data_IF_036836064613
#
_entry.id   IF_036836064613
#
_cell.length_a   1.000
_cell.length_b   1.000
_cell.length_c   1.000
_cell.angle_alpha   90.00
_cell.angle_beta   90.00
_cell.angle_gamma   90.00
#
_symmetry.space_group_name_H-M   'P 1'
#
loop_
_entity.id
_entity.type
_entity.pdbx_description
1 polymer ?
#
# COMPACT_ATOMS: atom_id res chain seq x y z
N UNK A 1 -31.03 -46.62 42.11
CA UNK A 1 -31.98 -45.86 41.48
C UNK A 1 -30.91 -44.59 40.67
N UNK A 2 -31.09 -44.59 39.69
CA UNK A 2 -29.68 -44.03 38.88
C UNK A 2 -30.50 -42.65 38.12
N UNK A 3 -29.53 -42.00 38.43
CA UNK A 3 -29.56 -40.73 37.44
C UNK A 3 -28.65 -39.84 37.21
N UNK A 4 -27.32 -40.09 36.71
CA UNK A 4 -26.08 -39.10 36.28
C UNK A 4 -26.43 -37.98 35.77
N UNK A 5 -26.35 -36.78 36.07
CA UNK A 5 -26.83 -35.19 35.14
C UNK A 5 -25.21 -35.41 34.92
N UNK A 6 -25.48 -35.18 33.14
CA UNK A 6 -24.86 -35.06 32.44
C UNK A 6 -24.30 -33.15 32.58
N UNK A 7 -23.73 -32.56 33.13
CA UNK A 7 -22.85 -31.05 33.11
C UNK A 7 -22.98 -30.56 32.19
N UNK A 8 -23.99 -29.81 31.97
CA UNK A 8 -24.10 -28.53 30.15
C UNK A 8 -22.60 -27.89 30.28
N UNK A 9 -21.60 -28.27 29.52
CA UNK A 9 -20.58 -27.64 28.79
C UNK A 9 -21.31 -26.03 28.18
N UNK A 10 -20.55 -24.75 28.92
CA UNK A 10 -20.84 -23.54 28.71
C UNK A 10 -19.96 -23.01 27.46
N UNK A 11 -20.85 -22.61 26.37
CA UNK A 11 -20.23 -22.15 25.23
C UNK A 11 -18.90 -21.55 25.44
N UNK A 12 -17.59 -21.43 25.00
CA UNK A 12 -16.80 -20.66 25.27
C UNK A 12 -16.80 -19.72 24.35
N UNK A 13 -17.40 -18.04 24.44
CA UNK A 13 -17.59 -17.54 23.50
C UNK A 13 -16.19 -17.00 23.26
N UNK A 14 -15.44 -17.25 22.24
CA UNK A 14 -14.43 -16.67 21.67
C UNK A 14 -14.99 -15.14 21.26
N UNK A 15 -14.63 -14.60 22.01
CA UNK A 15 -14.74 -13.18 21.55
C UNK A 15 -13.73 -12.52 20.65
N UNK A 16 -13.58 -13.06 19.34
CA UNK A 16 -13.25 -12.63 18.49
C UNK A 16 -13.23 -10.80 17.86
N UNK A 17 -12.70 -10.25 18.65
CA UNK A 17 -12.61 -8.64 18.52
C UNK A 17 -12.70 -8.37 17.09
N UNK A 18 -13.24 -7.78 16.73
CA UNK A 18 -13.90 -7.74 15.09
C UNK A 18 -12.81 -6.06 15.29
N UNK A 19 -11.75 -6.22 14.36
CA UNK A 19 -10.52 -5.51 14.28
C UNK A 19 -11.47 -4.66 13.24
N UNK A 20 -12.01 -3.35 13.25
CA UNK A 20 -12.94 -2.82 11.98
C UNK A 20 -11.83 -1.97 11.50
N UNK A 21 -12.29 -1.78 10.17
CA UNK A 21 -11.23 -0.62 9.57
C UNK A 21 -11.79 0.97 10.33
N UNK A 22 -12.39 0.66 10.87
CA UNK A 22 -12.58 2.64 11.30
C UNK A 22 -11.50 2.44 12.31
N UNK A 23 -11.37 1.51 13.49
CA UNK A 23 -10.15 1.36 14.25
C UNK A 23 -8.66 1.74 13.72
N UNK A 24 -8.94 1.32 12.43
CA UNK A 24 -6.91 0.81 12.10
C UNK A 24 -6.64 2.24 11.80
N UNK A 25 -7.75 3.34 10.89
CA UNK A 25 -7.74 4.90 10.42
C UNK A 25 -7.20 5.58 11.89
N UNK A 26 -8.30 5.44 12.50
CA UNK A 26 -7.58 6.28 14.32
C UNK A 26 -6.24 6.16 14.94
N UNK A 27 -5.94 4.87 15.01
CA UNK A 27 -4.74 4.42 15.60
C UNK A 27 -3.10 4.95 15.11
N UNK A 28 -3.07 5.71 14.13
CA UNK A 28 -2.45 6.29 13.06
C UNK A 28 -2.34 7.77 13.60
N UNK A 29 -2.94 8.67 13.30
CA UNK A 29 -3.34 9.44 13.71
C UNK A 29 -2.83 9.94 15.71
N UNK A 30 -2.89 8.88 16.23
CA UNK A 30 -2.44 9.12 17.51
C UNK A 30 -1.02 8.86 17.62
N UNK A 31 -0.27 7.78 16.82
CA UNK A 31 1.32 7.47 16.88
C UNK A 31 2.07 8.54 16.07
N UNK A 32 1.64 9.20 15.06
CA UNK A 32 2.14 10.60 14.70
C UNK A 32 2.18 11.83 15.39
N UNK A 33 1.19 11.65 15.89
CA UNK A 33 1.01 12.79 17.62
C UNK A 33 1.60 12.57 18.33
N UNK A 34 1.79 11.10 18.66
CA UNK A 34 3.04 10.33 19.53
C UNK A 34 4.37 10.82 19.34
N UNK A 35 5.18 11.36 18.16
CA UNK A 35 6.29 11.68 17.54
C UNK A 35 7.18 10.05 17.11
N UNK A 36 6.28 8.95 16.63
CA UNK A 36 7.02 7.70 16.56
C UNK A 36 7.62 7.82 14.64
N UNK A 37 7.62 8.82 14.36
CA UNK A 37 7.89 8.90 13.10
C UNK A 37 9.26 7.80 12.26
N UNK A 38 9.82 8.02 13.30
CA UNK A 38 11.65 7.51 12.65
C UNK A 38 11.41 6.26 12.37
N UNK A 39 10.54 5.24 12.92
CA UNK A 39 10.40 3.73 13.30
C UNK A 39 10.50 3.12 11.70
N UNK A 40 9.86 4.15 11.18
CA UNK A 40 9.74 3.78 9.10
C UNK A 40 10.02 4.53 7.64
N UNK A 41 10.21 6.33 8.02
CA UNK A 41 10.46 6.81 7.71
C UNK A 41 12.03 6.90 7.29
N UNK A 42 12.04 6.38 5.78
CA UNK A 42 13.66 6.23 5.74
C UNK A 42 14.55 7.56 5.29
N UNK A 43 13.63 8.48 5.16
CA UNK A 43 14.36 9.84 4.55
C UNK A 43 15.03 10.09 3.64
N UNK A 44 14.45 9.45 2.40
CA UNK A 44 14.53 9.02 1.02
C UNK A 44 13.11 7.90 0.56
N UNK A 45 13.29 8.19 -0.88
CA UNK A 45 12.77 7.20 -1.29
C UNK A 45 13.13 5.95 -1.48
N UNK A 46 12.38 4.99 -1.82
CA UNK A 46 13.23 3.72 -2.39
C UNK A 46 14.00 3.44 -3.14
N UNK A 47 15.09 3.41 -2.70
CA UNK A 47 16.00 2.78 -3.86
C UNK A 47 15.70 1.99 -5.25
N UNK A 48 14.78 0.50 -5.06
CA UNK A 48 14.25 0.06 -5.73
C UNK A 48 13.52 1.32 -6.77
N UNK A 49 12.44 1.73 -6.43
CA UNK A 49 11.57 2.98 -7.40
C UNK A 49 12.67 3.60 -8.08
N UNK A 50 13.57 4.63 -7.43
CA UNK A 50 14.42 5.08 -7.76
C UNK A 50 15.12 4.70 -9.21
N UNK A 51 15.82 2.93 -8.85
CA UNK A 51 16.12 2.50 -10.16
C UNK A 51 15.52 2.87 -11.07
N UNK A 52 14.33 2.24 -11.10
CA UNK A 52 13.13 1.87 -12.34
C UNK A 52 12.80 2.84 -13.00
N UNK A 53 12.64 4.12 -12.22
CA UNK A 53 12.31 5.53 -12.71
C UNK A 53 13.38 5.59 -13.63
N UNK A 54 14.82 5.76 -13.48
CA UNK A 54 15.99 6.01 -13.59
C UNK A 54 16.22 5.26 -15.02
N UNK A 55 16.54 3.84 -15.04
CA UNK A 55 17.35 2.90 -15.52
C UNK A 55 16.45 1.60 -16.19
N UNK A 56 15.29 1.33 -15.50
CA UNK A 56 14.15 0.15 -15.75
C UNK A 56 14.10 0.56 -17.65
N UNK A 57 13.72 -0.26 -18.19
CA UNK A 57 13.53 -0.16 -19.83
C UNK A 57 11.68 0.08 -19.69
N UNK A 58 11.09 -0.10 -19.20
CA UNK A 58 10.06 0.19 -18.62
C UNK A 58 9.74 1.68 -18.28
N UNK A 59 10.12 2.85 -18.19
CA UNK A 59 10.25 3.97 -17.98
C UNK A 59 9.81 4.67 -19.11
N UNK A 60 10.04 4.29 -20.38
CA UNK A 60 9.78 4.47 -21.29
C UNK A 60 8.41 4.45 -21.57
N UNK A 61 7.46 3.16 -20.87
CA UNK A 61 6.53 3.35 -21.38
C UNK A 61 5.55 3.82 -20.64
N UNK A 62 6.20 3.96 -18.83
CA UNK A 62 5.28 4.46 -17.86
C UNK A 62 5.44 6.62 -18.21
N UNK A 63 6.30 6.63 -19.02
CA UNK A 63 6.57 8.38 -19.83
C UNK A 63 5.80 8.61 -21.38
N UNK A 64 5.41 7.79 -21.75
CA UNK A 64 5.44 7.70 -23.14
C UNK A 64 4.57 9.29 -23.84
N UNK A 65 3.73 9.59 -22.62
CA UNK A 65 2.65 10.78 -23.22
C UNK A 65 3.39 12.42 -22.15
N UNK A 66 4.44 12.23 -21.68
CA UNK A 66 5.30 12.97 -20.96
C UNK A 66 5.17 14.30 -21.67
N UNK A 67 4.82 15.44 -21.62
CA UNK A 67 5.16 16.23 -22.92
C UNK A 67 4.04 16.67 -23.98
N UNK A 68 3.01 15.50 -23.92
CA UNK A 68 2.21 16.38 -24.92
C UNK A 68 0.93 16.16 -23.81
N UNK A 69 1.09 15.42 -22.45
CA UNK A 69 0.24 15.64 -21.76
C UNK A 69 0.19 16.02 -19.74
N UNK A 70 -0.29 16.56 -19.27
CA UNK A 70 0.11 16.05 -18.09
C UNK A 70 -0.52 14.51 -17.38
N UNK A 71 0.18 13.96 -16.84
CA UNK A 71 0.36 12.55 -16.58
C UNK A 71 -0.18 12.48 -14.89
N UNK A 72 -0.65 11.54 -13.95
CA UNK A 72 -1.69 11.84 -12.86
C UNK A 72 -0.94 10.81 -12.33
N UNK A 73 -0.32 10.46 -10.91
CA UNK A 73 0.06 9.97 -10.43
C UNK A 73 -0.77 10.02 -8.41
N UNK A 74 -0.67 8.85 -8.58
CA UNK A 74 -1.35 8.08 -6.85
C UNK A 74 -0.62 7.24 -6.05
N UNK A 75 -0.50 8.16 -4.78
CA UNK A 75 0.37 6.84 -4.07
C UNK A 75 -0.29 6.86 -2.58
N UNK A 76 -0.91 5.92 -2.13
CA UNK A 76 -1.63 5.75 -1.20
C UNK A 76 -0.50 5.58 0.03
N UNK A 77 -1.18 6.02 1.13
CA UNK A 77 -0.34 5.89 2.24
C UNK A 77 -0.83 5.42 3.70
N UNK A 78 -0.05 4.89 4.41
CA UNK A 78 0.13 3.66 5.28
C UNK A 78 -1.15 4.08 5.91
N UNK A 79 -2.07 3.05 6.45
CA UNK A 79 -3.21 2.68 7.40
C UNK A 79 -2.41 0.85 8.16
N UNK A 80 -2.03 1.20 8.95
CA UNK A 80 -2.39 0.16 10.31
C UNK A 80 -2.24 0.25 11.92
N UNK A 81 -3.03 0.23 13.22
CA UNK A 81 -2.68 0.51 14.21
C UNK A 81 -3.60 -1.02 14.80
N UNK A 82 -2.80 -2.05 15.63
CA UNK A 82 -2.81 -2.99 16.57
C UNK A 82 -3.57 -2.64 18.23
N UNK A 83 -4.27 -2.76 18.82
CA UNK A 83 -5.53 -2.23 20.07
C UNK A 83 -4.33 -3.56 21.08
N UNK A 84 -3.22 -4.29 21.26
CA UNK A 84 -2.58 -4.71 22.06
C UNK A 84 -0.70 -4.13 21.55
N UNK A 85 -0.50 -3.49 22.55
CA UNK A 85 0.81 -3.49 22.85
C UNK A 85 1.45 -4.71 23.38
N UNK A 86 2.00 -5.45 22.70
CA UNK A 86 3.23 -6.05 23.59
C UNK A 86 4.72 -5.50 23.09
N UNK A 87 5.05 -5.19 24.27
CA UNK A 87 6.36 -4.13 23.40
C UNK A 87 7.43 -5.14 23.18
N UNK A 88 7.47 -6.32 22.25
CA UNK A 88 8.57 -6.96 21.94
C UNK A 88 8.56 -7.49 20.65
N UNK A 89 7.85 -6.54 19.76
CA UNK A 89 8.19 -6.72 19.03
C UNK A 89 8.35 -5.97 17.66
N UNK A 90 9.52 -6.04 16.86
CA UNK A 90 10.04 -4.92 16.50
C UNK A 90 8.79 -4.20 15.42
N UNK A 91 8.15 -2.74 15.52
CA UNK A 91 7.10 -2.14 15.04
C UNK A 91 7.62 -1.57 13.54
N UNK A 92 7.69 -2.42 12.46
CA UNK A 92 7.64 -1.65 11.07
C UNK A 92 6.08 -1.37 10.70
N UNK A 93 6.26 0.10 10.43
CA UNK A 93 4.89 0.79 10.66
C UNK A 93 4.75 2.07 9.69
N UNK A 94 4.03 2.74 8.78
CA UNK A 94 4.25 4.25 8.36
C UNK A 94 4.94 4.53 7.12
N UNK A 95 4.67 5.10 5.89
CA UNK A 95 6.00 5.54 4.80
C UNK A 95 6.10 7.12 4.33
N UNK A 96 6.14 7.58 6.17
CA UNK A 96 7.27 8.73 6.70
C UNK A 96 6.65 9.92 5.75
N UNK A 97 7.56 10.52 5.01
CA UNK A 97 7.12 12.16 5.00
C UNK A 97 7.14 12.42 2.93
N UNK A 98 6.13 11.49 2.99
CA UNK A 98 5.63 11.88 0.94
C UNK A 98 7.04 11.87 0.36
N UNK A 99 8.26 11.03 0.55
CA UNK A 99 9.51 10.94 -0.22
C UNK A 99 9.07 10.52 -1.56
N UNK A 100 7.99 9.85 -1.82
CA UNK A 100 7.89 8.72 -3.19
C UNK A 100 7.06 9.96 -3.94
N UNK A 101 6.10 10.33 -3.34
CA UNK A 101 5.08 11.56 -3.92
C UNK A 101 6.12 12.79 -4.55
N UNK A 102 7.27 13.28 -3.63
CA UNK A 102 8.05 14.02 -4.19
C UNK A 102 9.14 13.48 -5.33
N UNK A 103 9.12 12.28 -5.51
CA UNK A 103 10.26 11.63 -6.38
C UNK A 103 8.95 11.53 -7.50
N UNK A 104 8.10 11.08 -7.73
CA UNK A 104 7.47 10.96 -9.11
C UNK A 104 7.16 12.22 -9.61
N UNK A 105 7.05 13.24 -8.95
CA UNK A 105 6.99 14.65 -9.62
C UNK A 105 8.32 15.32 -10.00
N UNK A 106 9.18 14.82 -9.45
CA UNK A 106 10.44 15.21 -10.14
C UNK A 106 10.76 14.54 -11.63
N UNK A 107 9.97 13.20 -11.62
CA UNK A 107 9.63 12.41 -12.89
C UNK A 107 8.69 12.90 -13.67
N UNK A 108 7.76 14.35 -13.56
CA UNK A 108 6.99 15.12 -14.76
C UNK A 108 5.85 14.68 -14.42
N UNK A 109 4.85 13.61 -13.21
CA UNK A 109 4.15 13.46 -12.84
C UNK A 109 3.07 14.65 -11.71
N UNK A 110 1.81 15.07 -11.89
CA UNK A 110 1.19 15.40 -11.41
C UNK A 110 0.98 14.64 -10.02
N UNK A 111 0.96 14.50 -8.71
CA UNK A 111 1.13 13.70 -7.85
C UNK A 111 -0.10 13.98 -6.45
N UNK A 112 -0.54 12.87 -6.35
CA UNK A 112 -1.07 13.60 -4.86
C UNK A 112 -0.84 11.50 -3.83
N UNK A 113 -0.54 12.34 -2.79
CA UNK A 113 -0.34 11.22 -1.75
C UNK A 113 -1.82 11.52 -0.69
N UNK A 114 -2.25 10.06 -0.56
CA UNK A 114 -2.94 10.21 0.43
C UNK A 114 -3.30 9.58 1.96
N UNK A 115 -3.16 10.06 2.86
CA UNK A 115 -3.11 9.85 4.35
C UNK A 115 -3.92 10.07 5.09
N UNK A 116 -4.53 9.36 6.25
CA UNK A 116 -5.50 9.62 7.27
C UNK A 116 -4.81 10.32 8.32
N UNK A 117 -4.06 10.80 8.75
CA UNK A 117 -3.21 11.91 9.84
C UNK A 117 -3.16 13.06 9.23
N UNK A 118 -3.41 14.23 9.66
CA UNK A 118 -3.84 15.66 9.11
C UNK A 118 -1.77 16.27 9.47
N UNK A 119 -1.65 15.68 10.81
CA UNK A 119 -0.55 16.15 11.29
C UNK A 119 0.79 15.52 10.10
N UNK A 120 0.51 14.45 9.79
CA UNK A 120 1.20 13.28 9.06
C UNK A 120 0.97 14.18 7.06
N UNK A 121 0.03 14.63 6.85
CA UNK A 121 -0.46 15.02 5.97
C UNK A 121 0.47 16.88 5.40
N UNK A 122 0.31 17.65 6.78
CA UNK A 122 1.16 18.60 7.29
C UNK A 122 2.50 18.65 6.47
N UNK A 123 3.07 17.35 7.75
CA UNK A 123 4.77 17.09 7.55
C UNK A 123 4.72 16.81 5.92
N UNK A 124 4.25 15.76 5.44
CA UNK A 124 4.64 15.06 4.28
C UNK A 124 4.54 16.37 3.17
N UNK A 125 3.38 17.32 3.30
CA UNK A 125 3.37 18.55 2.50
C UNK A 125 4.58 19.33 2.42
N UNK A 126 5.22 19.93 4.18
CA UNK A 126 6.76 20.62 4.39
C UNK A 126 7.50 19.84 3.32
N UNK A 127 7.87 18.23 3.65
CA UNK A 127 8.91 17.91 3.82
C UNK A 127 8.65 18.28 1.45
N UNK A 128 7.72 17.24 1.13
CA UNK A 128 7.33 17.34 -0.67
C UNK A 128 7.76 19.28 -1.36
N UNK A 129 7.62 19.96 -0.14
CA UNK A 129 7.65 21.51 -0.93
C UNK A 129 9.20 21.92 -0.55
N UNK A 130 9.95 21.48 -0.02
CA UNK A 130 11.37 20.98 0.48
C UNK A 130 12.15 20.75 -0.26
N UNK A 131 11.68 19.37 -0.81
CA UNK A 131 12.55 18.61 -2.41
C UNK A 131 12.05 19.17 -3.44
N UNK A 132 11.05 19.86 -3.32
CA UNK A 132 10.74 20.21 -5.22
C UNK A 132 11.25 21.72 -5.26
N UNK A 133 11.83 22.71 -4.04
CA UNK A 133 11.89 23.74 -4.03
C UNK A 133 12.48 24.49 -5.39
N UNK A 134 13.71 23.67 -6.12
CA UNK A 134 14.79 24.29 -7.12
C UNK A 134 14.32 23.23 -8.18
N UNK A 135 12.49 22.41 -8.61
CA UNK A 135 12.26 22.05 -9.80
C UNK A 135 11.46 22.52 -10.03
N UNK A 136 11.35 22.51 -11.65
CA UNK A 136 9.87 22.85 -12.32
C UNK A 136 8.88 22.22 -12.24
N UNK A 137 8.87 20.96 -11.67
CA UNK A 137 7.59 20.00 -11.02
C UNK A 137 7.35 20.97 -9.65
N UNK A 138 5.82 20.74 -10.68
CA UNK A 138 4.50 22.00 -9.56
C UNK A 138 3.58 21.55 -9.21
N UNK A 139 3.72 20.15 -9.26
CA UNK A 139 2.01 19.59 -8.58
C UNK A 139 2.20 18.21 -7.85
N UNK A 140 2.14 18.73 -6.76
CA UNK A 140 2.35 17.31 -5.73
C UNK A 140 2.29 17.94 -4.67
N UNK A 141 1.12 17.15 -4.10
CA UNK A 141 0.45 17.40 -2.57
C UNK A 141 -0.09 16.27 -2.05
N UNK A 142 -0.18 15.69 -0.83
CA UNK A 142 -0.39 15.15 0.27
C UNK A 142 -1.81 15.24 0.82
N UNK A 143 -2.77 14.84 0.30
CA UNK A 143 -4.60 14.85 0.84
C UNK A 143 -4.67 14.22 2.10
N UNK A 144 -5.76 14.32 2.94
CA UNK A 144 -6.50 13.84 3.99
C UNK A 144 -7.27 12.98 3.56
N UNK A 145 -7.51 11.98 3.75
CA UNK A 145 -8.56 10.75 3.83
C UNK A 145 -8.33 9.26 3.46
N UNK A 146 -9.34 8.51 4.02
CA UNK A 146 -9.07 7.08 3.92
C UNK A 146 -9.27 6.27 2.28
N UNK A 147 -8.23 5.67 2.01
CA UNK A 147 -8.21 4.99 0.53
C UNK A 147 -9.21 4.44 0.60
N UNK A 148 -10.30 3.58 1.48
CA UNK A 148 -11.36 2.84 1.23
C UNK A 148 -12.73 3.90 1.19
N UNK A 149 -12.43 5.23 1.63
CA UNK A 149 -13.89 6.27 1.66
C UNK A 149 -13.30 6.85 -0.28
N UNK A 150 -14.40 7.31 -0.39
CA UNK A 150 -14.70 7.92 -1.92
C UNK A 150 -14.69 9.62 -1.55
N UNK A 151 -14.65 10.17 -0.68
CA UNK A 151 -14.86 11.97 -0.25
C UNK A 151 -13.42 12.67 -0.86
N UNK A 152 -12.65 12.08 -0.49
CA UNK A 152 -10.97 12.36 -0.97
C UNK A 152 -10.79 12.74 -2.58
N UNK A 153 -11.56 11.95 -3.04
CA UNK A 153 -11.77 12.20 -4.71
C UNK A 153 -12.35 13.10 -5.18
N UNK A 154 -12.88 14.05 -4.55
CA UNK A 154 -13.54 15.37 -4.91
C UNK A 154 -12.32 16.24 -5.46
N UNK A 155 -11.54 16.22 -4.68
CA UNK A 155 -10.11 17.23 -4.88
C UNK A 155 -9.11 16.83 -5.97
N UNK A 156 -9.39 15.72 -6.80
CA UNK A 156 -8.77 15.12 -8.22
C UNK A 156 -9.04 16.17 -8.88
N UNK A 157 -10.64 16.99 -9.43
CA UNK A 157 -11.10 17.87 -10.03
C UNK A 157 -11.96 17.45 -10.64
N UNK A 158 -12.89 18.43 -11.78
CA UNK A 158 -14.12 17.88 -12.29
C UNK A 158 -13.91 16.55 -13.56
N UNK A 159 -12.48 16.78 -14.12
CA UNK A 159 -12.01 16.32 -15.18
C UNK A 159 -11.07 15.30 -14.86
N UNK A 160 -10.76 14.41 -13.86
CA UNK A 160 -10.22 13.01 -13.31
C UNK A 160 -11.00 12.02 -14.04
N UNK A 161 -10.12 11.51 -14.55
CA UNK A 161 -10.26 10.36 -15.40
C UNK A 161 -9.57 8.80 -14.75
N UNK A 162 -9.14 9.18 -13.75
CA UNK A 162 -7.99 7.72 -13.55
C UNK A 162 -6.76 8.52 -13.26
N UNK A 163 -6.11 7.49 -12.73
CA UNK A 163 -4.04 7.69 -12.58
C UNK A 163 -3.60 6.91 -13.51
N UNK A 164 -2.62 7.88 -14.00
CA UNK A 164 -1.84 7.03 -15.03
C UNK A 164 -0.46 6.05 -14.61
N UNK A 165 -0.44 6.59 -12.76
CA UNK A 165 0.40 5.61 -12.32
C UNK A 165 -0.40 5.65 -10.81
N UNK A 166 -0.29 3.94 -10.09
CA UNK A 166 -0.69 4.49 -8.63
C UNK A 166 0.57 3.30 -8.30
N UNK A 167 1.62 4.15 -7.20
CA UNK A 167 2.11 3.85 -6.59
C UNK A 167 2.13 3.28 -5.15
N UNK A 168 1.94 1.78 -5.00
CA UNK A 168 1.73 0.93 -3.92
C UNK A 168 3.28 0.69 -3.44
N UNK A 169 4.35 1.20 -2.58
CA UNK A 169 5.01 0.70 -1.74
C UNK A 169 4.04 0.62 0.15
N UNK A 170 4.61 -0.49 0.67
CA UNK A 170 4.27 -0.64 1.69
C UNK A 170 2.73 -0.22 2.71
N UNK A 171 2.08 -0.13 1.38
CA UNK A 171 0.64 0.27 1.66
C UNK A 171 -0.26 -1.17 2.06
N UNK A 172 -0.33 -1.77 0.89
CA UNK A 172 -0.71 -3.19 1.13
C UNK A 172 -0.24 -4.22 2.02
N UNK A 173 0.73 -4.06 2.38
CA UNK A 173 1.75 -5.04 3.51
C UNK A 173 0.89 -4.10 4.87
N UNK A 174 0.60 -3.57 5.18
CA UNK A 174 0.00 -2.83 6.18
C UNK A 174 -1.99 -3.36 6.44
N UNK A 175 -2.14 -3.29 5.41
CA UNK A 175 -3.30 -3.70 5.62
C UNK A 175 -3.68 -5.44 5.89
N UNK A 176 -4.76 -5.53 7.10
CA UNK A 176 -5.33 -6.43 7.47
C UNK A 176 -5.89 -7.40 5.79
N UNK A 177 -5.78 -9.14 6.21
CA UNK A 177 -5.57 -9.87 4.98
C UNK A 177 -7.07 -9.56 4.54
N UNK A 178 -7.84 -9.70 5.59
CA UNK A 178 -9.39 -9.23 5.00
C UNK A 178 -9.83 -7.66 4.21
N UNK A 179 -8.54 -7.39 3.92
CA UNK A 179 -9.32 -5.66 3.23
C UNK A 179 -8.54 -5.80 2.03
N UNK A 180 -7.90 -7.08 1.67
CA UNK A 180 -6.98 -6.73 0.64
C UNK A 180 -7.78 -6.98 -0.34
N UNK A 181 -8.65 -7.98 -0.67
CA UNK A 181 -9.90 -7.87 -1.89
C UNK A 181 -10.06 -6.10 -2.23
N UNK A 182 -10.66 -5.39 -1.04
CA UNK A 182 -11.15 -3.96 -1.03
C UNK A 182 -9.59 -3.55 -1.31
N UNK A 183 -9.03 -3.48 -1.69
CA UNK A 183 -7.48 -2.57 -1.94
C UNK A 183 -7.64 -2.80 -3.58
N UNK A 184 -7.84 -4.48 -3.66
CA UNK A 184 -7.69 -4.37 -5.92
C UNK A 184 -8.61 -3.59 -6.47
N UNK A 185 -9.62 -3.72 -5.95
CA UNK A 185 -11.42 -3.12 -6.06
C UNK A 185 -10.72 -1.59 -6.36
N UNK A 186 -10.01 -1.22 -5.30
CA UNK A 186 -9.82 0.31 -5.23
C UNK A 186 -8.62 0.78 -6.51
N UNK A 187 -7.62 -0.24 -6.22
CA UNK A 187 -6.78 0.27 -7.56
C UNK A 187 -7.43 0.20 -8.66
N UNK A 188 -8.20 -1.02 -9.02
CA UNK A 188 -8.91 -0.87 -10.54
C UNK A 188 -9.77 0.64 -10.92
N UNK A 189 -10.61 0.63 -9.59
CA UNK A 189 -11.29 1.94 -9.95
C UNK A 189 -10.50 3.85 -9.98
N UNK A 190 -9.32 3.52 -9.43
CA UNK A 190 -8.82 4.83 -9.46
C UNK A 190 -7.91 4.41 -10.60
N UNK A 191 -7.38 3.93 -11.59
CA UNK A 191 -6.58 3.81 -12.49
C UNK A 191 -7.22 4.06 -13.64
N UNK A 192 -6.86 4.82 -14.52
CA UNK A 192 -7.39 5.33 -15.93
C UNK A 192 -6.84 3.94 -16.77
N UNK A 193 -7.85 3.64 -17.73
CA UNK A 193 -7.91 2.26 -18.84
C UNK A 193 -6.06 1.91 -19.60
N UNK A 194 -5.61 3.25 -19.52
CA UNK A 194 -3.95 3.04 -20.02
C UNK A 194 -2.68 3.09 -19.10
N UNK A 195 -3.43 2.84 -18.10
CA UNK A 195 -2.51 3.60 -16.17
C UNK A 195 -1.59 1.82 -16.13
N UNK A 196 -1.11 2.20 -15.04
CA UNK A 196 0.02 1.61 -14.24
C UNK A 196 0.16 1.51 -12.87
N UNK A 197 -0.67 0.11 -12.47
CA UNK A 197 -0.52 -0.21 -10.96
C UNK A 197 1.45 -0.69 -10.70
N UNK A 198 1.76 0.39 -9.72
CA UNK A 198 3.47 -0.23 -9.66
C UNK A 198 3.54 -0.66 -8.32
N UNK A 199 3.94 -1.66 -7.71
CA UNK A 199 4.10 -2.12 -6.51
C UNK A 199 5.42 -2.82 -5.98
N UNK A 200 5.91 -2.09 -5.08
CA UNK A 200 7.16 -2.51 -4.33
C UNK A 200 6.85 -4.00 -3.31
N UNK A 201 7.23 -5.18 -3.57
CA UNK A 201 6.34 -5.90 -3.01
C UNK A 201 7.25 -6.08 -1.82
N UNK A 202 6.98 -6.22 -0.54
CA UNK A 202 7.58 -6.18 0.58
C UNK A 202 6.57 -5.96 1.46
N UNK A 203 6.91 -7.43 2.53
CA UNK A 203 8.47 -8.36 2.28
C UNK A 203 7.66 -9.44 1.97
N UNK A 204 8.42 -10.16 0.86
CA UNK A 204 8.51 -10.67 0.14
C UNK A 204 8.89 -12.26 1.25
N UNK A 205 10.43 -12.23 1.74
CA UNK A 205 10.25 -13.09 3.12
C UNK A 205 10.23 -14.15 4.19
N UNK A 206 9.16 -12.62 4.44
CA UNK A 206 8.28 -13.20 5.82
C UNK A 206 6.96 -14.32 5.18
N UNK A 207 6.90 -14.81 6.14
CA UNK A 207 5.54 -15.96 6.25
C UNK A 207 4.42 -15.32 6.28
N UNK A 208 2.95 -15.58 5.26
CA UNK A 208 2.15 -15.37 5.11
C UNK A 208 1.07 -15.19 6.29
N UNK A 209 1.52 -15.93 7.42
CA UNK A 209 0.47 -16.57 8.68
C UNK A 209 1.36 -15.56 9.45
N UNK A 210 2.41 -15.11 9.27
CA UNK A 210 3.51 -14.22 10.57
C UNK A 210 2.31 -13.12 10.79
N UNK A 211 2.20 -12.79 11.89
CA UNK A 211 1.65 -11.71 12.84
C UNK A 211 2.50 -10.16 11.78
N UNK A 212 1.12 -9.50 11.10
CA UNK A 212 2.15 -8.08 10.73
C UNK A 212 1.16 -6.86 11.64
N UNK A 213 1.51 -5.54 11.19
CA UNK A 213 2.09 -5.63 10.18
C UNK A 213 3.54 -5.58 10.39
N UNK A 214 4.25 -5.45 8.95
CA UNK A 214 3.82 -5.77 8.02
C UNK A 214 3.85 -7.24 8.02
N UNK A 215 2.68 -7.56 6.92
CA UNK A 215 2.31 -8.52 6.81
C UNK A 215 3.23 -9.64 5.34
N UNK A 216 3.64 -10.85 5.80
CA UNK A 216 3.90 -11.43 4.32
C UNK A 216 3.00 -11.26 2.84
N UNK A 217 3.63 -10.63 1.96
CA UNK A 217 2.85 -10.60 0.36
C UNK A 217 3.71 -11.87 -0.40
N UNK A 218 4.41 -12.69 0.09
CA UNK A 218 4.68 -14.14 -1.01
C UNK A 218 3.90 -14.39 -2.06
N UNK A 219 2.92 -13.98 -3.27
CA UNK A 219 2.07 -14.62 -4.37
C UNK A 219 0.67 -13.65 -4.02
N UNK A 220 0.88 -12.54 -3.17
CA UNK A 220 -0.18 -12.47 -2.27
C UNK A 220 -1.04 -11.26 -3.74
N UNK A 221 -0.08 -10.54 -4.38
CA UNK A 221 -0.10 -9.25 -5.33
C UNK A 221 -0.88 -10.23 -6.73
N UNK A 222 -0.07 -11.01 -7.22
CA UNK A 222 -0.30 -12.05 -7.86
C UNK A 222 -2.21 -12.84 -7.94
N UNK A 223 -2.30 -13.20 -6.61
CA UNK A 223 -3.80 -14.02 -6.37
C UNK A 223 -4.37 -12.89 -6.36
N UNK A 224 -4.65 -11.63 -5.49
CA UNK A 224 -5.69 -10.71 -5.85
C UNK A 224 -5.20 -10.48 -7.17
N UNK A 225 -4.60 -9.60 -8.24
CA UNK A 225 -5.01 -9.08 -9.14
C UNK A 225 -4.96 -9.68 -10.34
N UNK A 226 -4.09 -11.19 -10.59
CA UNK A 226 -4.05 -11.95 -11.74
C UNK A 226 -5.44 -12.80 -11.79
N UNK A 227 -5.25 -13.29 -10.31
CA UNK A 227 -6.39 -14.77 -10.06
C UNK A 227 -7.99 -14.10 -9.78
N UNK A 228 -8.01 -12.68 -9.46
CA UNK A 228 -8.94 -12.02 -9.05
C UNK A 228 -9.59 -13.11 -7.95
N UNK A 229 -8.66 -13.86 -6.63
CA UNK A 229 -9.16 -14.02 -5.51
C UNK A 229 -8.48 -13.24 -4.08
N UNK A 230 -9.04 -13.33 -3.14
CA UNK A 230 -9.16 -12.39 -1.84
C UNK A 230 -7.73 -12.08 -1.33
N UNK A 231 -6.63 -12.46 -1.06
CA UNK A 231 -5.43 -12.15 -0.84
C UNK A 231 -5.33 -13.28 0.56
N UNK A 232 -6.21 -14.08 0.63
CA UNK A 232 -6.23 -15.05 1.98
C UNK A 232 -5.53 -16.02 1.89
N UNK A 233 -5.55 -16.59 3.06
CA UNK A 233 -4.63 -17.60 2.80
C UNK A 233 -4.88 -18.78 4.22
N UNK A 234 -5.12 -20.08 4.11
CA UNK A 234 -5.33 -21.25 4.50
C UNK A 234 -4.52 -21.38 6.02
N UNK A 235 -5.08 -22.47 6.74
CA UNK A 235 -4.40 -22.85 8.25
C UNK A 235 -2.92 -23.65 7.81
N UNK A 236 -2.96 -24.06 6.39
CA UNK A 236 -1.49 -24.39 6.66
C UNK A 236 -0.44 -23.11 5.50
N UNK A 237 -1.00 -21.89 5.77
CA UNK A 237 -0.10 -20.79 5.53
C UNK A 237 -0.02 -20.90 3.63
N UNK A 238 -1.01 -21.36 3.10
CA UNK A 238 -1.26 -21.44 1.21
C UNK A 238 -1.99 -20.12 0.95
N UNK A 239 -1.96 -19.33 -0.01
CA UNK A 239 -2.89 -18.66 -0.41
C UNK A 239 -4.35 -19.82 -1.31
N UNK A 240 -5.24 -18.79 -0.84
CA UNK A 240 -6.84 -19.37 -1.25
C UNK A 240 -6.67 -19.03 -2.72
N UNK A 241 -7.50 -20.03 -3.68
CA UNK A 241 -8.13 -19.62 -5.08
C UNK A 241 -7.10 -18.95 -5.81
N UNK A 242 -5.60 -19.43 -5.88
CA UNK A 242 -4.67 -19.51 -6.69
C UNK A 242 -5.09 -20.14 -8.06
N UNK A 243 -4.83 -19.41 -9.49
CA UNK A 243 -4.83 -20.30 -10.57
C UNK A 243 -5.87 -20.24 -11.68
N UNK A 244 -6.63 -19.06 -11.19
CA UNK A 244 -8.08 -19.21 -11.91
C UNK A 244 -7.92 -18.26 -13.13
N UNK A 245 -7.08 -17.12 -12.82
CA UNK A 245 -6.36 -16.31 -13.64
C UNK A 245 -7.65 -14.80 -14.29
N UNK A 246 -8.77 -15.29 -13.48
CA UNK A 246 -10.19 -14.32 -13.41
C UNK A 246 -10.19 -12.73 -12.77
N UNK A 247 -8.79 -12.09 -12.79
CA UNK A 247 -8.36 -11.05 -12.07
C UNK A 247 -8.06 -9.96 -13.23
N UNK A 248 -8.82 -8.51 -12.66
CA UNK A 248 -9.07 -7.56 -14.05
C UNK A 248 -7.59 -7.22 -14.39
N UNK A 249 -6.43 -7.21 -13.60
CA UNK A 249 -5.28 -6.99 -13.95
C UNK A 249 -4.02 -7.95 -14.88
N UNK A 250 -3.10 -7.85 -15.61
CA UNK A 250 -2.26 -8.33 -15.96
C UNK A 250 -1.00 -8.23 -15.63
N UNK A 251 0.46 -8.66 -15.56
CA UNK A 251 1.39 -8.12 -14.80
C UNK A 251 2.57 -7.95 -16.01
N UNK A 252 2.49 -6.80 -16.52
CA UNK A 252 3.71 -6.86 -17.43
C UNK A 252 5.01 -6.62 -17.37
N UNK A 253 5.30 -6.07 -15.94
CA UNK A 253 7.02 -6.60 -15.11
C UNK A 253 6.69 -7.26 -14.21
N UNK A 254 7.82 -8.15 -13.94
CA UNK A 254 8.41 -8.29 -12.57
C UNK A 254 9.77 -8.82 -12.45
N UNK A 255 10.35 -7.51 -11.74
CA UNK A 255 11.82 -7.56 -12.15
C UNK A 255 12.24 -7.21 -10.37
N UNK A 256 13.40 -7.43 -10.17
CA UNK A 256 14.50 -8.02 -9.09
C UNK A 256 15.03 -6.17 -9.39
N UNK A 257 14.98 -5.56 -8.10
CA UNK A 257 16.12 -4.61 -8.13
C UNK A 257 17.16 -4.49 -7.29
N UNK A 258 18.22 -4.29 -8.16
CA UNK A 258 19.10 -4.61 -7.51
C UNK A 258 20.11 -4.12 -6.38
N UNK A 259 18.86 -2.94 -5.92
CA UNK A 259 19.11 -2.55 -4.42
C UNK A 259 17.72 -1.72 -3.60
N UNK A 260 17.53 -2.54 -2.69
CA UNK A 260 16.11 -2.04 -1.93
C UNK A 260 16.80 -1.40 -0.39
N UNK A 261 15.51 -1.08 0.48
CA UNK A 261 15.81 -1.04 2.08
C UNK A 261 16.88 -2.67 2.49
N UNK A 262 17.14 -2.50 3.43
CA UNK A 262 17.74 -3.86 4.06
C UNK A 262 16.92 -4.99 4.37
N UNK A 263 15.76 -4.03 5.13
CA UNK A 263 14.44 -4.54 5.83
C UNK A 263 13.74 -5.60 4.62
N UNK A 264 14.00 -5.64 3.32
CA UNK A 264 13.52 -6.36 2.42
C UNK A 264 14.55 -7.52 2.24
N UNK A 265 15.25 -7.28 2.76
CA UNK A 265 16.85 -8.58 2.67
C UNK A 265 16.45 -9.06 1.62
N UNK A 266 16.78 -8.35 0.60
CA UNK A 266 17.25 -8.80 -0.78
C UNK A 266 16.26 -9.65 -1.02
N UNK A 267 14.83 -9.15 -0.94
CA UNK A 267 13.76 -10.22 -1.47
C UNK A 267 12.77 -9.83 -2.26
N UNK A 268 12.83 -8.31 -2.07
CA UNK A 268 11.77 -7.22 -2.77
C UNK A 268 11.75 -7.45 -4.16
N UNK A 269 10.76 -7.33 -4.53
CA UNK A 269 10.20 -7.29 -5.59
C UNK A 269 9.60 -5.98 -6.93
N UNK A 270 9.73 -5.53 -7.50
CA UNK A 270 8.68 -4.40 -8.55
C UNK A 270 8.26 -5.73 -9.41
N UNK A 271 6.55 -5.40 -9.15
CA UNK A 271 5.43 -5.55 -10.28
C UNK A 271 4.79 -4.73 -10.78
N UNK A 272 4.62 -4.76 -11.96
CA UNK A 272 3.69 -3.78 -12.74
C UNK A 272 2.18 -4.20 -13.51
N UNK A 273 1.76 -4.01 -13.44
CA UNK A 273 0.07 -4.37 -13.65
C UNK A 273 -0.44 -3.33 -14.41
N UNK A 274 -1.29 -4.06 -14.93
CA UNK A 274 -2.24 -3.07 -16.25
C UNK A 274 -3.69 -3.81 -16.27
N UNK A 275 -4.80 -2.74 -16.40
CA UNK A 275 -5.97 -3.73 -16.78
C UNK A 275 -5.75 -4.04 -18.01
N UNK A 276 -6.53 -5.11 -18.03
CA UNK A 276 -7.15 -6.25 -19.61
C UNK A 276 -8.34 -5.43 -20.34
#
# INVERSE_FOLDING_TARGET
MSEASLGAATPVTTTNRRRTRDAQSDGWAKLWENNESGLWDRGRPSPALITFLDQHAFRETLLRDHGKRVLNAFVPVRNFHSPTIDTNLSPLKGCGKGHDVALLARHGYRVWGLEVSQGAVDAANENVKAQLKDSNSHDAHVILGDFFKKDYETQFGPDFRGFDLIYDYTFLCALLPEMRKGWAERMESLLSPGGFLVCLEFPMWKPLKAQGPPWGLKGVHWNLLADGADGLFDESGNLIGTGQEKGVFERVVYWKPPESFEQGRGEDMISVWKLK
#
